data_IF_401638178484
#
_entry.id   IF_401638178484
#
_cell.length_a   1.000
_cell.length_b   1.000
_cell.length_c   1.000
_cell.angle_alpha   90.00
_cell.angle_beta   90.00
_cell.angle_gamma   90.00
#
_symmetry.space_group_name_H-M   'P 1'
#
loop_
_entity.id
_entity.type
_entity.pdbx_description
1 polymer ?
#
# COMPACT_ATOMS: atom_id res chain seq x y z
N UNK A 1 5.11 -2.31 -12.98
CA UNK A 1 4.34 -2.28 -11.39
C UNK A 1 5.46 -2.51 -10.41
N UNK A 2 5.91 -1.77 -9.38
CA UNK A 2 7.43 -2.13 -8.60
C UNK A 2 7.30 -2.92 -7.43
N UNK A 3 8.30 -3.16 -7.03
CA UNK A 3 8.15 -3.61 -4.98
C UNK A 3 8.55 -2.33 -4.50
N UNK A 4 7.41 -2.25 -3.19
CA UNK A 4 7.92 -1.25 -2.06
C UNK A 4 9.16 -2.09 -1.30
N UNK A 5 9.26 -3.28 -1.03
CA UNK A 5 10.52 -3.98 -0.47
C UNK A 5 11.65 -3.72 -1.42
N UNK A 6 12.02 -4.22 -2.52
CA UNK A 6 13.00 -3.85 -3.34
C UNK A 6 13.20 -2.52 -3.68
N UNK A 7 13.02 -1.13 -3.24
CA UNK A 7 12.69 0.01 -3.47
C UNK A 7 13.66 0.49 -2.62
N UNK A 8 13.50 0.39 -1.10
CA UNK A 8 13.93 0.14 0.35
C UNK A 8 13.77 1.81 0.69
N UNK A 9 13.47 2.23 0.02
CA UNK A 9 13.24 3.90 0.90
C UNK A 9 11.55 4.24 0.29
N UNK A 10 10.72 3.14 0.21
CA UNK A 10 9.76 3.64 -0.15
C UNK A 10 8.52 4.60 1.09
N UNK A 11 7.90 4.99 0.70
CA UNK A 11 7.72 6.48 1.63
C UNK A 11 6.32 6.39 2.52
N UNK A 12 6.12 5.10 2.92
CA UNK A 12 5.06 4.37 3.78
C UNK A 12 4.03 5.91 4.57
N UNK A 13 4.42 6.98 5.31
CA UNK A 13 4.17 7.63 5.97
C UNK A 13 3.47 9.35 5.41
N UNK A 14 4.16 9.30 3.95
CA UNK A 14 3.76 10.24 3.08
C UNK A 14 2.26 10.48 2.60
N UNK A 15 2.27 11.91 2.90
CA UNK A 15 1.00 12.36 2.40
C UNK A 15 0.59 12.45 1.04
N UNK A 16 1.31 12.18 0.11
CA UNK A 16 1.31 11.90 -1.50
C UNK A 16 1.36 10.79 -1.94
N UNK A 17 1.35 10.02 -1.12
CA UNK A 17 1.47 8.28 -1.33
C UNK A 17 -0.20 8.12 -1.44
N UNK A 18 -1.06 7.39 -2.45
CA UNK A 18 -2.26 7.66 -2.62
C UNK A 18 -1.79 5.59 -2.61
N UNK A 19 -2.51 5.14 -1.26
CA UNK A 19 -2.52 3.88 -1.24
C UNK A 19 -4.48 3.21 -1.64
N UNK A 20 -4.19 2.07 -2.07
CA UNK A 20 -5.08 1.24 -2.49
C UNK A 20 -5.12 -0.09 -2.44
N UNK A 21 -6.28 -1.20 -2.15
CA UNK A 21 -6.64 -1.93 -1.70
C UNK A 21 -7.10 -2.60 -3.20
N UNK A 22 -6.63 -3.92 -3.70
CA UNK A 22 -7.05 -4.79 -4.59
C UNK A 22 -7.78 -6.08 -4.12
N UNK A 23 -8.55 -6.06 -4.34
CA UNK A 23 -9.59 -7.29 -3.79
C UNK A 23 -9.21 -8.70 -4.70
N UNK A 24 -9.36 -10.10 -4.66
CA UNK A 24 -9.16 -11.04 -5.41
C UNK A 24 -10.10 -11.06 -6.54
N UNK A 25 -11.39 -10.42 -6.30
CA UNK A 25 -12.29 -10.29 -7.66
C UNK A 25 -12.11 -8.93 -8.66
N UNK A 26 -10.93 -8.16 -8.18
CA UNK A 26 -10.55 -7.65 -8.57
C UNK A 26 -11.05 -5.75 -8.57
N UNK A 27 -11.66 -5.70 -7.51
CA UNK A 27 -12.43 -4.39 -7.29
C UNK A 27 -11.15 -3.77 -6.11
N UNK A 28 -11.28 -2.71 -6.89
CA UNK A 28 -10.14 -1.50 -6.50
C UNK A 28 -10.77 -0.41 -5.46
N UNK A 29 -10.29 -0.56 -4.19
CA UNK A 29 -10.56 0.37 -2.84
C UNK A 29 -9.60 1.38 -3.02
N UNK A 30 -9.73 2.77 -2.90
CA UNK A 30 -8.74 3.94 -1.96
C UNK A 30 -8.68 3.77 -0.69
N UNK A 31 -7.76 3.54 -0.11
CA UNK A 31 -7.64 3.64 1.47
C UNK A 31 -7.15 5.30 2.01
N UNK A 32 -8.27 5.98 2.03
CA UNK A 32 -8.35 7.39 2.36
C UNK A 32 -7.98 7.34 3.62
N UNK A 33 -8.47 6.86 4.61
CA UNK A 33 -8.41 6.55 6.72
C UNK A 33 -7.27 5.33 6.63
N UNK A 34 -7.18 6.23 8.46
CA UNK A 34 -5.88 5.07 9.10
C UNK A 34 -6.88 3.91 9.14
N UNK A 35 -8.56 3.77 9.34
CA UNK A 35 -8.90 2.62 9.39
C UNK A 35 -9.45 1.96 8.06
N UNK A 36 -9.45 2.36 6.88
CA UNK A 36 -9.10 1.48 6.03
C UNK A 36 -8.06 1.23 5.55
N UNK A 37 -6.80 1.71 5.85
CA UNK A 37 -5.62 1.12 5.97
C UNK A 37 -5.26 0.08 6.41
N UNK A 38 -5.80 0.19 8.04
CA UNK A 38 -5.23 -1.04 8.87
C UNK A 38 -6.56 -2.36 8.62
N UNK A 39 -7.74 -2.30 8.41
CA UNK A 39 -8.50 -3.07 7.41
C UNK A 39 -7.94 -3.86 6.27
N UNK A 40 -7.18 -2.88 5.06
CA UNK A 40 -6.61 -3.84 4.31
C UNK A 40 -5.31 -4.80 4.72
N UNK A 41 -4.53 -4.29 5.67
CA UNK A 41 -3.70 -4.94 6.34
C UNK A 41 -4.50 -6.12 6.69
N UNK A 42 -5.34 -6.16 7.50
CA UNK A 42 -5.28 -7.27 7.77
C UNK A 42 -5.69 -8.41 6.82
N UNK A 43 -6.71 -7.69 5.85
CA UNK A 43 -7.05 -8.39 4.51
C UNK A 43 -6.02 -8.99 3.25
N UNK A 44 -4.77 -7.90 3.37
CA UNK A 44 -3.57 -8.48 2.95
C UNK A 44 -2.65 -9.56 3.70
N UNK A 45 -2.40 -9.39 5.11
CA UNK A 45 -2.34 -11.00 5.52
C UNK A 45 -2.69 -11.87 5.46
N UNK A 46 -4.33 -12.08 5.41
CA UNK A 46 -5.30 -13.37 5.15
C UNK A 46 -4.91 -13.45 3.68
N UNK A 47 -4.50 -12.93 2.97
CA UNK A 47 -4.34 -13.28 1.17
C UNK A 47 -5.70 -12.97 0.71
N UNK A 48 -6.76 -12.38 1.11
CA UNK A 48 -7.76 -11.82 0.46
C UNK A 48 -7.67 -10.88 -0.43
N UNK A 49 -6.55 -10.11 -0.37
CA UNK A 49 -6.81 -8.79 -1.20
C UNK A 49 -4.97 -8.45 -1.34
N UNK A 50 -4.36 -7.46 -1.85
CA UNK A 50 -3.40 -6.50 -2.17
C UNK A 50 -3.30 -5.02 -2.12
N UNK A 51 -2.30 -4.84 -0.88
CA UNK A 51 -2.20 -3.44 -0.92
C UNK A 51 -1.40 -2.81 -2.28
N UNK A 52 -1.96 -1.97 -3.20
CA UNK A 52 -0.99 -1.11 -3.79
C UNK A 52 -0.97 0.26 -3.43
N UNK A 53 0.13 0.83 -4.37
CA UNK A 53 0.55 2.19 -3.84
C UNK A 53 1.28 2.65 -4.67
N UNK A 54 0.42 4.46 -5.26
CA UNK A 54 0.84 4.87 -6.02
C UNK A 54 2.15 6.12 -5.47
N UNK A 55 3.24 6.21 -5.76
CA UNK A 55 4.06 7.33 -5.16
C UNK A 55 4.58 8.08 -6.03
N UNK A 56 3.96 9.44 -6.12
CA UNK A 56 4.62 10.70 -7.30
C UNK A 56 5.66 11.04 -7.24
N UNK A 57 6.41 10.35 -8.09
CA UNK A 57 7.77 10.50 -7.81
C UNK A 57 8.18 12.32 -8.69
N UNK A 58 9.53 12.87 -9.02
CA UNK A 58 9.63 14.23 -8.92
C UNK A 58 9.33 13.88 -10.91
N UNK A 59 9.13 13.09 -11.07
CA UNK A 59 8.73 13.39 -12.57
C UNK A 59 7.73 12.15 -13.63
N UNK A 60 7.56 11.65 -12.77
CA UNK A 60 6.74 10.19 -12.95
C UNK A 60 5.89 9.68 -11.59
N UNK A 61 4.56 9.17 -12.04
CA UNK A 61 3.76 8.04 -10.97
C UNK A 61 4.23 6.92 -10.84
N UNK A 62 5.03 6.26 -10.19
CA UNK A 62 5.11 4.88 -10.51
C UNK A 62 4.11 4.05 -9.21
N UNK A 63 3.62 2.87 -10.17
CA UNK A 63 2.49 1.74 -9.32
C UNK A 63 3.36 1.11 -8.52
N UNK A 64 3.49 0.67 -6.86
CA UNK A 64 3.96 0.24 -6.38
C UNK A 64 2.78 -1.28 -5.59
N UNK A 65 3.08 -2.29 -5.61
CA UNK A 65 3.20 -3.56 -4.87
C UNK A 65 3.55 -3.23 -3.70
N UNK A 66 2.56 -3.28 -2.11
CA UNK A 66 3.41 -3.40 -1.30
C UNK A 66 3.23 -4.76 -0.81
N UNK A 67 4.78 -4.77 -0.56
CA UNK A 67 4.86 -6.59 -0.76
C UNK A 67 5.99 -6.70 1.06
N UNK A 68 6.31 -5.75 1.48
CA UNK A 68 6.87 -5.49 2.82
C UNK A 68 5.41 -4.97 3.36
N UNK A 69 5.06 -6.01 3.91
CA UNK A 69 3.59 -5.74 4.83
C UNK A 69 4.30 -5.58 6.10
N UNK A 70 4.93 -6.07 6.82
CA UNK A 70 5.87 -5.43 8.16
C UNK A 70 6.11 -3.99 8.32
N UNK A 71 6.79 -3.08 7.23
CA UNK A 71 7.43 -2.08 7.50
C UNK A 71 5.60 -1.41 6.94
N UNK A 72 4.87 -1.90 6.12
CA UNK A 72 3.95 -1.48 5.85
C UNK A 72 2.74 -0.99 7.28
N UNK A 73 2.43 -2.14 8.52
CA UNK A 73 2.14 -2.23 9.31
C UNK A 73 2.64 -1.39 10.66
N UNK A 74 3.92 -1.69 11.03
CA UNK A 74 4.63 -0.36 11.63
C UNK A 74 4.71 0.73 11.24
N UNK A 75 4.24 1.41 9.85
CA UNK A 75 4.16 3.09 9.38
C UNK A 75 2.46 2.86 10.10
N UNK A 76 1.84 2.18 10.44
CA UNK A 76 0.33 2.61 10.63
C UNK A 76 0.61 2.29 12.27
N UNK A 77 1.29 1.84 13.17
CA UNK A 77 1.61 1.88 14.52
C UNK A 77 0.80 0.39 14.41
N UNK A 78 0.90 -0.62 13.88
CA UNK A 78 0.59 -2.15 14.52
C UNK A 78 1.45 -3.13 14.44
#
# INVERSE_FOLDING_TARGET
>A
MRSAKETGCFPYRSKLVCFMELSVDGEIHQLKDIGDKRKAYYNAIDGKSRILAVWPGNWRSDLFIIDDLSEYGASLNL
#
